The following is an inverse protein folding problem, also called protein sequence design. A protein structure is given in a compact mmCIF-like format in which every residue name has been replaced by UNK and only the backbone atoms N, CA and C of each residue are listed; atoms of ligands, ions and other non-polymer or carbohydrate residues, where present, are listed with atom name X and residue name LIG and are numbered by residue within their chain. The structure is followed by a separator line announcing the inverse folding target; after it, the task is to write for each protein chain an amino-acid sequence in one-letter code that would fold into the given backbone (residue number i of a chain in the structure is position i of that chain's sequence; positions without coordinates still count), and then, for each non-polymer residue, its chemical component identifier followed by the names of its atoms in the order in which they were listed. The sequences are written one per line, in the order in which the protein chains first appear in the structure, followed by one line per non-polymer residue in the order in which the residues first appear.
data_IF_390879543640
#
_entry.id   IF_390879543640
#
_cell.length_a   1.000
_cell.length_b   1.000
_cell.length_c   1.000
_cell.angle_alpha   90.00
_cell.angle_beta   90.00
_cell.angle_gamma   90.00
#
_symmetry.space_group_name_H-M   'P 1'
#
loop_
_entity.id
_entity.type
_entity.pdbx_description
1 polymer ?
#
# COMPACT_ATOMS: atom_id res chain seq x y z
N UNK A 1 -5.43 -39.73 -66.36
CA UNK A 1 -4.72 -38.58 -66.85
C UNK A 1 -4.55 -37.88 -65.82
N UNK A 2 -3.49 -37.79 -65.33
CA UNK A 2 -1.98 -36.65 -65.58
C UNK A 2 -2.97 -35.14 -65.82
N UNK A 3 -2.30 -34.57 -64.67
CA UNK A 3 -0.26 -34.26 -64.63
C UNK A 3 0.08 -33.41 -63.36
N UNK A 4 0.63 -34.00 -63.17
CA UNK A 4 2.11 -33.18 -62.00
C UNK A 4 2.57 -32.11 -63.50
N UNK A 5 2.72 -30.78 -62.52
CA UNK A 5 3.96 -30.33 -62.99
C UNK A 5 4.41 -29.23 -62.16
N UNK A 6 5.60 -29.27 -60.69
CA UNK A 6 6.70 -28.87 -60.96
C UNK A 6 6.49 -27.56 -60.74
N UNK A 7 7.39 -26.76 -59.26
CA UNK A 7 8.66 -26.10 -58.83
C UNK A 7 8.33 -24.06 -59.61
N UNK A 8 8.41 -23.59 -58.72
CA UNK A 8 10.09 -22.74 -58.56
C UNK A 8 9.73 -21.05 -58.53
N UNK A 9 9.44 -20.56 -57.27
CA UNK A 9 10.44 -19.28 -57.58
C UNK A 9 9.92 -17.81 -57.65
N UNK A 10 9.28 -17.05 -57.00
CA UNK A 10 9.66 -15.88 -56.26
C UNK A 10 10.04 -15.22 -54.85
N UNK A 11 11.34 -15.44 -54.16
CA UNK A 11 11.59 -14.79 -53.14
C UNK A 11 11.44 -13.73 -52.98
N UNK A 12 10.60 -12.48 -51.87
CA UNK A 12 10.87 -11.28 -51.43
C UNK A 12 10.50 -11.53 -49.99
N UNK A 13 10.98 -10.90 -49.71
CA UNK A 13 11.13 -10.35 -47.92
C UNK A 13 9.41 -9.66 -47.88
N UNK A 14 8.86 -10.49 -46.60
CA UNK A 14 7.79 -9.79 -45.78
C UNK A 14 8.48 -9.45 -44.30
N UNK A 15 9.09 -8.70 -44.21
CA UNK A 15 9.37 -8.46 -42.94
C UNK A 15 8.02 -7.25 -42.60
N UNK A 16 6.85 -8.20 -41.44
CA UNK A 16 6.08 -7.20 -41.07
C UNK A 16 5.52 -8.11 -39.43
N UNK A 17 5.75 -6.89 -38.36
CA UNK A 17 5.68 -7.12 -37.32
C UNK A 17 4.48 -8.32 -36.85
N UNK A 18 4.72 -9.62 -36.55
CA UNK A 18 3.53 -10.18 -35.64
C UNK A 18 3.35 -9.26 -34.54
N UNK A 19 2.28 -8.51 -34.04
CA UNK A 19 1.80 -8.20 -32.79
C UNK A 19 1.35 -9.59 -32.48
N UNK A 20 2.07 -9.49 -31.42
CA UNK A 20 1.79 -10.82 -29.84
C UNK A 20 0.90 -10.20 -29.08
N UNK A 21 -0.35 -10.57 -29.39
CA UNK A 21 -1.44 -11.00 -29.13
C UNK A 21 -1.47 -11.90 -27.86
N UNK A 22 -1.13 -11.82 -26.29
CA UNK A 22 -0.92 -12.36 -25.18
C UNK A 22 -2.68 -12.26 -25.09
N UNK A 23 -3.24 -13.83 -24.83
CA UNK A 23 -4.35 -13.86 -24.26
C UNK A 23 -4.03 -14.01 -22.86
N UNK A 24 -4.91 -13.67 -22.07
CA UNK A 24 -4.92 -12.92 -20.70
C UNK A 24 -5.72 -14.66 -19.63
N UNK A 25 -6.15 -15.75 -20.11
CA UNK A 25 -6.27 -16.51 -19.15
C UNK A 25 -5.48 -18.04 -20.15
N UNK A 26 -4.68 -18.30 -19.36
CA UNK A 26 -3.86 -19.55 -19.19
C UNK A 26 -4.73 -20.67 -18.15
N UNK A 27 -5.40 -21.79 -18.67
CA UNK A 27 -5.95 -22.48 -17.87
C UNK A 27 -5.21 -23.21 -16.46
N UNK A 28 -4.67 -22.80 -15.72
CA UNK A 28 -3.40 -23.58 -14.83
C UNK A 28 -3.54 -22.41 -13.33
N UNK A 29 -4.34 -21.26 -13.40
CA UNK A 29 -4.21 -20.70 -12.31
C UNK A 29 -2.83 -19.82 -11.38
N UNK A 30 -1.61 -20.13 -12.26
CA UNK A 30 -0.55 -19.23 -11.94
C UNK A 30 -1.02 -17.79 -11.58
N UNK A 31 -0.71 -16.80 -10.60
CA UNK A 31 -0.66 -15.48 -10.95
C UNK A 31 0.93 -15.78 -11.51
N UNK A 32 0.57 -14.79 -12.70
CA UNK A 32 2.20 -14.73 -13.30
C UNK A 32 2.30 -12.94 -12.35
N UNK A 33 3.28 -12.70 -11.59
CA UNK A 33 3.92 -11.67 -10.74
C UNK A 33 3.74 -11.00 -11.98
N UNK A 34 3.18 -9.39 -11.87
CA UNK A 34 3.32 -8.07 -12.43
C UNK A 34 4.70 -7.94 -12.66
N UNK A 35 5.36 -7.32 -13.66
CA UNK A 35 6.57 -6.63 -13.79
C UNK A 35 6.57 -5.58 -12.91
N UNK A 36 7.15 -4.97 -12.15
CA UNK A 36 7.70 -3.80 -11.11
C UNK A 36 7.50 -2.41 -12.42
N UNK A 37 6.92 -1.49 -11.65
CA UNK A 37 7.86 -0.35 -12.39
C UNK A 37 9.08 -0.34 -12.02
N UNK A 38 9.88 0.47 -13.36
CA UNK A 38 10.87 0.72 -13.97
C UNK A 38 11.40 1.51 -13.01
N UNK A 39 12.20 2.05 -12.02
CA UNK A 39 12.69 3.37 -11.09
C UNK A 39 13.95 3.47 -12.71
N UNK A 40 13.22 4.62 -13.56
CA UNK A 40 13.64 5.56 -14.65
C UNK A 40 12.37 5.79 -16.00
N UNK A 41 11.26 5.52 -15.76
CA UNK A 41 10.53 5.53 -17.00
C UNK A 41 10.55 7.39 -16.94
N UNK A 42 10.05 7.80 -17.93
CA UNK A 42 9.72 9.59 -17.95
C UNK A 42 8.17 9.92 -17.25
N UNK A 43 7.68 8.61 -17.46
CA UNK A 43 6.19 8.89 -16.70
C UNK A 43 6.35 7.99 -15.36
N UNK A 44 6.60 8.06 -14.72
CA UNK A 44 6.42 6.94 -13.52
C UNK A 44 5.08 7.51 -12.39
N UNK A 45 4.19 7.37 -11.88
CA UNK A 45 3.50 7.33 -10.63
C UNK A 45 4.03 7.33 -9.80
N UNK A 46 3.91 8.27 -8.67
CA UNK A 46 4.36 8.33 -7.54
C UNK A 46 4.32 6.97 -6.27
N UNK A 47 5.78 6.57 -6.11
CA UNK A 47 5.46 5.92 -4.82
C UNK A 47 5.53 6.67 -3.40
N UNK A 48 5.26 5.71 -2.42
CA UNK A 48 5.13 6.29 -0.90
C UNK A 48 6.55 6.71 -0.77
N UNK A 49 6.58 7.55 0.20
CA UNK A 49 7.56 7.86 0.98
C UNK A 49 8.35 6.92 2.08
N UNK A 50 9.82 6.56 1.88
CA UNK A 50 10.00 5.50 2.74
C UNK A 50 11.11 6.30 3.71
N UNK A 51 10.61 7.26 4.26
CA UNK A 51 11.70 8.38 5.51
C UNK A 51 11.24 7.56 7.14
N UNK A 52 12.07 6.83 7.46
CA UNK A 52 12.13 6.39 8.87
C UNK A 52 11.67 7.56 9.99
N UNK A 53 12.57 8.22 9.77
CA UNK A 53 12.59 9.97 10.62
C UNK A 53 11.33 10.36 10.51
N UNK A 54 10.37 10.11 9.49
CA UNK A 54 9.13 11.16 9.22
C UNK A 54 8.06 9.75 9.38
N UNK A 55 8.11 8.55 9.98
CA UNK A 55 7.12 7.56 10.71
C UNK A 55 5.98 8.71 11.80
N UNK A 56 4.61 8.10 11.64
CA UNK A 56 3.78 8.95 12.44
C UNK A 56 2.63 7.72 12.93
N UNK A 57 3.40 7.02 13.52
CA UNK A 57 2.58 5.59 14.15
C UNK A 57 2.47 5.80 15.65
N UNK A 58 1.45 5.22 16.12
CA UNK A 58 1.04 4.58 17.12
C UNK A 58 1.62 3.39 17.29
N UNK A 59 2.67 2.44 17.65
CA UNK A 59 3.27 1.62 17.61
C UNK A 59 3.23 0.96 19.13
N UNK A 60 2.53 -0.91 19.59
CA UNK A 60 2.91 -1.52 20.35
C UNK A 60 3.43 -2.77 20.16
N UNK A 61 4.51 -2.88 21.26
CA UNK A 61 5.29 -4.20 20.81
C UNK A 61 5.11 -4.70 22.06
N UNK A 62 4.50 -6.36 21.54
CA UNK A 62 4.24 -7.12 22.38
C UNK A 62 5.43 -8.14 22.44
N UNK A 63 5.99 -8.76 23.72
CA UNK A 63 7.23 -9.83 23.57
C UNK A 63 6.70 -10.39 24.52
N UNK A 64 6.43 -11.49 23.62
CA UNK A 64 6.71 -13.15 25.70
C UNK A 64 7.69 -12.96 25.92
N UNK A 65 7.53 -13.08 27.25
CA UNK A 65 8.77 -13.52 28.18
C UNK A 65 8.43 -14.51 29.23
N UNK A 66 8.16 -15.74 28.40
CA UNK A 66 8.43 -17.10 29.40
C UNK A 66 9.43 -17.24 28.76
N UNK A 67 9.65 -18.75 29.54
CA UNK A 67 10.26 -19.46 29.46
C UNK A 67 11.07 -19.94 27.65
N UNK A 68 10.41 -19.81 27.22
CA UNK A 68 10.60 -20.69 25.92
C UNK A 68 11.18 -19.66 24.92
N UNK A 69 10.63 -18.30 25.23
CA UNK A 69 11.71 -17.15 24.40
C UNK A 69 13.50 -17.05 24.48
N UNK A 70 14.02 -17.89 25.92
CA UNK A 70 15.62 -18.37 26.58
C UNK A 70 15.68 -16.31 26.61
N UNK A 71 17.03 -16.74 27.59
CA UNK A 71 17.70 -15.55 27.32
C UNK A 71 18.01 -14.58 26.19
N UNK A 72 18.84 -15.52 25.40
CA UNK A 72 18.96 -15.45 24.15
C UNK A 72 18.40 -14.89 23.43
N UNK A 73 17.58 -15.31 23.09
CA UNK A 73 16.20 -15.02 22.23
C UNK A 73 15.73 -13.62 22.60
N UNK A 74 14.99 -13.30 23.93
CA UNK A 74 14.73 -11.73 24.58
C UNK A 74 15.79 -11.29 23.98
N UNK A 75 17.34 -11.60 24.43
CA UNK A 75 17.77 -9.94 24.03
C UNK A 75 17.79 -9.87 22.07
N UNK A 76 18.14 -10.63 21.86
CA UNK A 76 17.34 -10.98 20.16
C UNK A 76 16.40 -9.91 19.61
N UNK A 77 15.92 -10.40 20.66
CA UNK A 77 14.36 -9.03 20.61
C UNK A 77 14.09 -7.95 20.52
N UNK A 78 15.27 -7.55 22.32
CA UNK A 78 15.63 -6.59 22.36
C UNK A 78 16.65 -5.61 21.41
N UNK A 79 17.34 -6.54 20.84
CA UNK A 79 18.16 -5.61 19.54
C UNK A 79 17.68 -5.42 18.53
N UNK A 80 16.59 -6.62 18.04
CA UNK A 80 15.59 -6.02 17.12
C UNK A 80 14.92 -5.12 17.07
N UNK A 81 14.24 -4.73 18.38
CA UNK A 81 13.60 -3.66 18.89
C UNK A 81 14.06 -2.36 18.23
N UNK A 82 15.15 -2.44 19.10
CA UNK A 82 15.72 -0.83 19.41
C UNK A 82 16.60 -0.54 17.89
N UNK A 83 16.60 -1.48 16.53
CA UNK A 83 17.00 -1.69 15.45
C UNK A 83 15.93 -1.22 14.74
N UNK A 84 14.84 -1.68 14.34
CA UNK A 84 13.55 -1.23 13.42
C UNK A 84 13.28 -0.01 13.98
N UNK A 85 13.38 0.68 15.47
CA UNK A 85 13.10 1.46 15.39
C UNK A 85 14.39 2.66 15.81
N UNK A 86 15.49 2.53 15.79
CA UNK A 86 16.54 3.01 16.32
C UNK A 86 17.20 4.50 14.72
N UNK A 87 16.69 3.98 14.01
CA UNK A 87 17.08 4.73 12.80
C UNK A 87 16.21 5.78 12.32
N UNK A 88 16.82 6.80 13.06
CA UNK A 88 16.35 8.54 13.32
C UNK A 88 14.82 8.63 12.75
N UNK A 89 14.16 7.69 13.62
CA UNK A 89 12.94 7.53 14.20
C UNK A 89 12.92 8.97 14.94
N UNK A 90 11.41 9.77 15.08
CA UNK A 90 11.08 10.58 15.80
C UNK A 90 10.35 10.20 17.11
N UNK A 91 10.78 9.86 18.26
CA UNK A 91 10.09 8.83 18.99
C UNK A 91 9.51 9.58 20.47
N UNK A 92 8.50 9.63 20.75
CA UNK A 92 7.79 10.71 21.41
C UNK A 92 6.73 11.60 20.73
N UNK A 93 6.28 12.47 21.13
CA UNK A 93 5.07 13.69 21.04
C UNK A 93 5.87 15.17 21.24
N UNK A 94 6.92 15.43 21.44
CA UNK A 94 7.35 16.64 21.71
C UNK A 94 8.27 17.62 20.71
N UNK A 95 7.79 16.87 19.68
CA UNK A 95 8.27 17.66 17.92
C UNK A 95 7.71 18.52 17.55
N UNK A 96 7.88 19.90 16.84
CA UNK A 96 7.43 20.66 16.19
C UNK A 96 6.60 20.14 15.26
N UNK A 97 7.46 18.87 14.26
CA UNK A 97 6.76 18.49 13.39
C UNK A 97 6.08 17.75 13.77
N UNK A 98 4.89 17.40 13.21
CA UNK A 98 3.45 16.41 13.63
C UNK A 98 3.51 14.70 13.34
N UNK A 99 4.76 14.86 12.57
CA UNK A 99 5.13 13.35 12.02
C UNK A 99 6.47 12.64 12.94
N UNK A 100 5.69 11.75 14.13
CA UNK A 100 6.21 11.10 15.09
C UNK A 100 5.78 9.68 15.45
N UNK A 101 6.43 9.20 16.13
CA UNK A 101 6.20 7.79 16.33
C UNK A 101 6.19 7.37 18.40
N UNK A 102 4.77 7.00 18.41
CA UNK A 102 4.77 6.93 20.03
C UNK A 102 4.92 5.20 20.41
N UNK A 103 5.55 4.54 21.16
CA UNK A 103 5.89 3.34 21.38
C UNK A 103 5.09 2.76 22.75
N UNK A 104 4.56 1.93 22.83
CA UNK A 104 3.70 1.25 23.92
C UNK A 104 5.01 0.16 24.08
N UNK A 105 5.12 -0.59 24.92
CA UNK A 105 5.95 -1.92 25.59
C UNK A 105 4.73 -2.43 26.19
N UNK A 106 4.71 -4.10 25.91
CA UNK A 106 3.71 -4.85 26.68
C UNK A 106 4.52 -6.52 26.77
N UNK A 107 4.59 -6.66 27.86
CA UNK A 107 5.38 -8.08 28.29
C UNK A 107 4.25 -9.34 28.07
N UNK A 108 4.41 -10.39 28.24
CA UNK A 108 3.63 -11.39 28.75
C UNK A 108 3.87 -12.31 28.86
N UNK A 109 2.87 -13.20 29.49
CA UNK A 109 3.38 -14.72 29.90
C UNK A 109 1.83 -15.85 30.48
N UNK A 110 1.89 -15.84 31.77
CA UNK A 110 0.25 -16.33 32.22
C UNK A 110 -0.29 -15.05 32.15
N UNK A 111 0.58 -13.76 32.64
CA UNK A 111 -0.38 -12.85 32.55
C UNK A 111 0.57 -11.76 31.75
N UNK A 112 0.06 -10.21 30.87
CA UNK A 112 0.42 -9.41 30.45
C UNK A 112 0.52 -7.96 31.51
N UNK A 113 1.63 -7.58 31.42
CA UNK A 113 2.24 -6.14 31.81
C UNK A 113 2.52 -5.12 30.61
N UNK A 114 1.72 -3.75 31.15
CA UNK A 114 2.08 -2.73 30.29
C UNK A 114 3.43 -2.54 30.69
N UNK A 115 4.33 -2.11 29.95
CA UNK A 115 5.91 -2.23 30.78
C UNK A 115 5.75 -0.25 30.33
N UNK A 116 5.10 0.11 29.13
CA UNK A 116 5.17 1.41 28.73
C UNK A 116 4.17 1.34 27.87
N UNK A 117 3.53 2.64 28.24
CA UNK A 117 2.05 3.39 27.41
C UNK A 117 2.51 4.03 26.36
N UNK A 118 1.96 4.56 25.58
CA UNK A 118 2.25 5.42 24.30
C UNK A 118 3.02 6.63 24.76
N UNK A 119 2.90 7.54 26.05
CA UNK A 119 3.60 8.69 26.59
C UNK A 119 4.67 8.36 27.89
N UNK A 120 5.24 7.40 27.94
CA UNK A 120 6.15 6.99 28.45
C UNK A 120 7.68 7.58 27.97
N UNK A 121 7.39 6.77 26.66
CA UNK A 121 9.19 7.04 25.71
C UNK A 121 8.77 8.12 25.27
N UNK A 122 10.07 8.90 24.74
CA UNK A 122 9.92 10.47 24.43
C UNK A 122 11.01 10.88 23.94
N UNK A 123 12.39 10.16 23.34
CA UNK A 123 13.17 9.82 22.88
C UNK A 123 13.84 8.18 22.49
N UNK A 124 14.63 8.39 21.42
CA UNK A 124 15.09 6.62 21.12
C UNK A 124 15.91 6.13 22.22
N UNK A 125 16.70 7.24 22.92
CA UNK A 125 17.51 7.32 24.47
C UNK A 125 16.53 6.08 25.77
N UNK A 126 15.59 6.64 25.69
CA UNK A 126 14.34 6.17 26.72
C UNK A 126 13.86 4.83 25.93
N UNK A 127 13.79 4.75 24.56
CA UNK A 127 13.19 3.57 24.06
C UNK A 127 14.64 2.46 24.32
N UNK A 128 15.77 3.14 24.00
CA UNK A 128 17.11 1.49 24.27
C UNK A 128 17.34 1.68 25.89
N UNK A 129 17.24 2.31 26.47
CA UNK A 129 17.43 2.20 28.11
C UNK A 129 15.90 0.95 28.19
N UNK A 130 14.55 1.61 28.50
CA UNK A 130 14.07 0.98 28.60
C UNK A 130 13.96 -0.57 28.29
N UNK A 131 13.86 -1.29 27.27
CA UNK A 131 13.82 -1.84 26.19
C UNK A 131 14.81 -3.00 26.69
N UNK A 132 16.61 -2.39 26.98
CA UNK A 132 17.30 -3.90 27.74
C UNK A 132 17.08 -3.66 28.93
N UNK A 133 16.04 -3.01 30.15
CA UNK A 133 16.23 -3.01 31.32
C UNK A 133 15.20 -3.98 31.73
N UNK A 134 14.34 -4.13 30.50
CA UNK A 134 12.77 -4.68 30.82
C UNK A 134 12.99 -6.37 30.01
N UNK A 135 13.96 -5.99 29.03
CA UNK A 135 13.85 -7.55 27.90
C UNK A 135 15.38 -7.92 28.20
N UNK A 136 16.13 -8.15 29.54
CA UNK A 136 16.80 -8.76 29.78
C UNK A 136 16.86 -10.35 30.93
N UNK A 137 15.89 -10.77 30.93
CA UNK A 137 15.37 -12.09 31.66
C UNK A 137 14.03 -12.51 31.29
N UNK A 138 14.25 -13.79 31.28
CA UNK A 138 12.97 -14.76 30.80
C UNK A 138 12.23 -15.31 32.38
N UNK A 139 11.06 -15.04 32.36
CA UNK A 139 10.41 -16.05 33.47
C UNK A 139 10.45 -17.34 33.55
N UNK A 140 9.76 -17.93 34.68
CA UNK A 140 10.45 -19.22 34.66
C UNK A 140 9.35 -20.27 34.58
N UNK A 141 8.45 -19.45 33.77
CA UNK A 141 7.10 -20.61 33.69
C UNK A 141 7.11 -20.68 31.83
N UNK A 142 6.46 -21.72 31.44
CA UNK A 142 6.31 -22.27 30.02
C UNK A 142 4.93 -21.98 29.52
N UNK A 143 3.83 -20.72 30.35
CA UNK A 143 2.86 -20.06 29.97
C UNK A 143 3.06 -18.67 29.38
N UNK A 144 2.84 -19.15 27.89
CA UNK A 144 2.37 -17.88 26.92
C UNK A 144 1.00 -18.05 26.58
N UNK A 145 0.45 -17.00 26.96
CA UNK A 145 -0.99 -16.57 26.75
C UNK A 145 -1.44 -15.91 25.92
N UNK A 146 -0.82 -15.26 24.55
CA UNK A 146 -0.74 -14.70 23.70
C UNK A 146 -2.20 -13.54 23.61
N UNK A 147 -3.30 -14.06 23.80
CA UNK A 147 -4.72 -13.15 24.20
C UNK A 147 -4.50 -11.95 24.88
N UNK A 148 -3.98 -12.42 25.99
CA UNK A 148 -3.48 -11.17 26.94
C UNK A 148 -2.90 -10.48 26.55
N UNK A 149 -1.43 -10.54 25.88
CA UNK A 149 -0.44 -9.33 25.15
C UNK A 149 -1.20 -9.08 24.44
N UNK A 150 -1.83 -9.16 23.71
CA UNK A 150 -2.50 -8.51 22.74
C UNK A 150 -4.40 -7.59 23.29
N UNK A 151 -4.76 -8.11 24.42
CA UNK A 151 -6.07 -7.46 24.58
C UNK A 151 -5.29 -6.27 25.97
N UNK A 152 -3.78 -6.11 26.07
CA UNK A 152 -2.94 -5.32 26.39
C UNK A 152 -2.25 -4.39 25.62
N UNK A 153 -1.89 -4.82 24.85
CA UNK A 153 -1.71 -3.62 23.93
C UNK A 153 -2.96 -3.08 23.05
N UNK A 154 -3.99 -3.48 23.20
CA UNK A 154 -5.56 -2.86 22.66
C UNK A 154 -5.70 -1.78 23.85
N UNK A 155 -5.58 -2.36 25.17
CA UNK A 155 -5.68 -1.16 26.13
C UNK A 155 -4.56 0.21 26.15
N UNK A 156 -3.24 -0.43 26.13
CA UNK A 156 -2.32 0.96 25.72
C UNK A 156 -3.38 1.93 24.11
N UNK A 157 -3.31 1.02 23.27
CA UNK A 157 -3.91 1.88 21.84
C UNK A 157 -5.08 2.49 22.44
N UNK A 158 -6.04 2.12 23.14
CA UNK A 158 -7.56 2.76 23.48
C UNK A 158 -6.93 3.93 24.72
N UNK A 159 -6.67 4.08 25.80
CA UNK A 159 -5.96 4.89 26.30
C UNK A 159 -5.18 6.18 26.08
N UNK A 160 -4.05 5.78 25.37
CA UNK A 160 -3.46 6.65 24.65
C UNK A 160 -3.65 7.33 23.68
N UNK A 161 -4.94 7.20 23.21
CA UNK A 161 -5.99 7.86 22.14
C UNK A 161 -7.16 8.16 22.94
N UNK A 162 -6.96 8.19 24.10
CA UNK A 162 -8.05 8.85 24.84
C UNK A 162 -8.67 9.96 24.79
N UNK A 163 -9.96 10.87 24.04
CA UNK A 163 -10.42 12.19 23.74
C UNK A 163 -9.97 12.56 22.17
N UNK A 164 -9.74 11.22 21.44
CA UNK A 164 -9.47 11.55 19.96
C UNK A 164 -7.97 11.75 19.56
N UNK A 165 -6.82 11.95 20.75
CA UNK A 165 -5.43 12.71 20.49
C UNK A 165 -5.48 11.18 18.85
N UNK A 166 -4.30 11.89 18.43
CA UNK A 166 -3.61 11.64 16.91
C UNK A 166 -4.66 10.65 16.15
N UNK A 167 -5.94 10.81 16.07
CA UNK A 167 -7.28 9.92 15.36
C UNK A 167 -6.39 9.57 14.09
N UNK A 168 -5.66 10.37 13.17
CA UNK A 168 -5.06 10.44 11.80
C UNK A 168 -4.16 9.68 11.75
N UNK A 169 -3.82 9.26 13.14
CA UNK A 169 -2.54 8.29 13.43
C UNK A 169 -2.82 7.03 12.74
N UNK A 170 -1.95 6.10 12.22
CA UNK A 170 -1.80 4.62 12.06
C UNK A 170 -1.23 4.07 13.47
N UNK A 171 -2.04 2.91 13.33
CA UNK A 171 -1.95 2.06 14.42
C UNK A 171 -1.20 0.68 14.09
N UNK A 172 -0.08 0.06 14.64
CA UNK A 172 0.72 -1.09 14.33
C UNK A 172 0.64 -1.54 15.63
N UNK A 173 0.82 -2.90 15.88
CA UNK A 173 1.14 -3.87 16.92
C UNK A 173 1.84 -4.97 16.57
N UNK A 174 3.77 -5.10 17.04
CA UNK A 174 4.13 -5.92 16.96
C UNK A 174 4.17 -6.90 17.75
N UNK A 175 3.93 -8.54 17.56
CA UNK A 175 4.01 -9.54 18.68
C UNK A 175 5.10 -9.94 18.12
N UNK A 176 6.28 -11.09 19.45
CA UNK A 176 6.73 -11.53 19.47
C UNK A 176 6.52 -12.38 20.12
N UNK A 177 6.54 -13.93 19.85
CA UNK A 177 6.23 -15.01 20.33
C UNK A 177 6.77 -15.96 20.46
N UNK A 178 7.02 -16.87 21.50
CA UNK A 178 7.60 -18.11 21.14
C UNK A 178 7.14 -19.45 21.58
N UNK A 179 5.45 -19.23 21.72
CA UNK A 179 4.49 -20.73 21.89
C UNK A 179 2.96 -19.92 21.24
N UNK A 180 2.19 -20.61 20.69
CA UNK A 180 0.71 -20.06 20.31
C UNK A 180 -0.32 -21.49 21.19
N UNK A 181 -0.86 -20.98 21.96
CA UNK A 181 -2.04 -21.49 22.89
C UNK A 181 -3.43 -20.80 22.34
N UNK A 182 -3.80 -21.61 21.49
CA UNK A 182 -4.91 -21.90 20.66
C UNK A 182 -6.23 -21.84 21.16
N UNK A 183 -6.64 -22.02 22.46
CA UNK A 183 -7.81 -23.00 22.99
C UNK A 183 -8.38 -22.15 23.92
N UNK A 184 -9.95 -21.83 24.30
CA UNK A 184 -10.13 -21.88 25.45
C UNK A 184 -10.69 -20.29 25.49
N UNK A 185 -10.57 -20.05 26.76
CA UNK A 185 -10.77 -18.57 27.02
C UNK A 185 -9.43 -17.58 26.83
N UNK A 186 -8.56 -18.38 26.64
CA UNK A 186 -7.12 -17.37 26.11
C UNK A 186 -6.64 -17.87 24.90
N UNK A 187 -7.93 -17.73 23.69
CA UNK A 187 -7.89 -18.24 22.24
C UNK A 187 -7.36 -16.50 21.86
N UNK A 188 -6.26 -16.34 20.93
CA UNK A 188 -5.75 -14.99 20.58
C UNK A 188 -6.47 -14.09 19.41
N UNK A 189 -7.43 -15.10 18.39
CA UNK A 189 -8.27 -15.02 17.66
C UNK A 189 -9.18 -14.24 17.91
N UNK A 190 -10.06 -14.36 18.54
CA UNK A 190 -11.19 -12.74 18.86
C UNK A 190 -10.76 -11.44 18.75
N UNK A 191 -9.57 -11.52 19.55
CA UNK A 191 -8.97 -10.19 20.71
C UNK A 191 -8.38 -9.49 19.69
N UNK A 192 -7.15 -10.32 18.03
CA UNK A 192 -6.69 -10.30 17.12
C UNK A 192 -7.45 -9.72 16.08
N UNK A 193 -8.95 -10.28 15.91
CA UNK A 193 -9.48 -9.62 14.49
C UNK A 193 -10.41 -8.74 15.04
N UNK A 194 -10.95 -8.75 16.74
CA UNK A 194 -11.27 -7.20 16.63
C UNK A 194 -10.10 -5.94 16.47
N UNK A 195 -9.09 -5.86 16.87
CA UNK A 195 -7.79 -5.37 16.29
C UNK A 195 -7.95 -4.80 15.28
N UNK A 196 -7.60 -5.92 14.45
CA UNK A 196 -7.55 -5.54 12.80
C UNK A 196 -8.93 -5.27 12.38
N UNK A 197 -9.89 -5.32 12.42
CA UNK A 197 -11.06 -4.84 12.29
C UNK A 197 -11.25 -3.28 12.78
N UNK A 198 -10.78 -3.05 13.45
CA UNK A 198 -10.62 -1.69 13.97
C UNK A 198 -9.57 -0.52 13.29
N UNK A 199 -8.84 -1.69 12.49
CA UNK A 199 -7.82 -0.87 11.51
C UNK A 199 -6.80 -0.45 12.46
N UNK A 200 -6.20 -1.36 12.97
CA UNK A 200 -4.85 -1.63 13.40
C UNK A 200 -3.96 -2.90 12.60
N UNK A 201 -2.92 -2.44 12.02
CA UNK A 201 -2.28 -3.16 11.48
C UNK A 201 -1.32 -4.09 12.57
N UNK A 202 -1.66 -5.72 12.71
CA UNK A 202 -1.29 -6.45 13.69
C UNK A 202 0.16 -7.66 12.80
N UNK A 203 1.28 -7.52 12.97
CA UNK A 203 2.40 -8.21 13.03
C UNK A 203 2.78 -8.86 13.47
N UNK A 204 3.15 -10.53 13.53
CA UNK A 204 3.82 -11.02 14.36
C UNK A 204 5.16 -11.86 13.71
N UNK A 205 6.18 -12.22 14.94
CA UNK A 205 7.22 -12.98 14.66
C UNK A 205 7.74 -14.08 15.38
N UNK A 206 7.25 -15.18 14.90
CA UNK A 206 7.74 -16.25 15.33
C UNK A 206 8.86 -16.51 15.80
N UNK A 207 9.32 -16.88 17.11
CA UNK A 207 10.82 -17.17 18.04
C UNK A 207 10.74 -18.51 17.62
N UNK A 208 11.06 -19.48 16.76
CA UNK A 208 11.04 -20.66 16.20
C UNK A 208 12.50 -20.72 16.34
N UNK A 209 12.93 -21.64 17.62
CA UNK A 209 13.93 -22.33 18.06
C UNK A 209 14.27 -23.61 17.60
N UNK A 210 13.34 -24.44 17.14
CA UNK A 210 13.14 -26.00 16.87
C UNK A 210 12.56 -26.54 15.46
N UNK A 211 11.63 -24.96 14.65
CA UNK A 211 11.27 -25.57 13.03
C UNK A 211 9.35 -25.98 13.60
N UNK A 212 9.43 -25.10 14.37
CA UNK A 212 7.91 -25.45 15.06
C UNK A 212 6.65 -25.01 13.91
N UNK A 213 6.62 -25.47 12.95
CA UNK A 213 5.54 -25.19 11.72
C UNK A 213 4.18 -25.01 12.35
N UNK A 214 3.79 -25.66 13.59
CA UNK A 214 2.85 -25.15 13.91
C UNK A 214 2.23 -23.62 14.65
N UNK A 215 3.61 -23.18 15.21
CA UNK A 215 3.66 -21.58 15.98
C UNK A 215 3.64 -20.94 14.84
N UNK A 216 4.43 -21.31 13.62
CA UNK A 216 4.22 -20.09 12.46
C UNK A 216 2.80 -20.32 12.32
N UNK A 217 2.13 -21.30 11.80
CA UNK A 217 0.48 -21.33 11.27
C UNK A 217 -0.14 -20.44 12.02
N UNK A 218 -0.14 -20.94 13.63
CA UNK A 218 -1.07 -19.88 14.95
C UNK A 218 -0.26 -18.45 14.25
N UNK A 219 0.68 -18.07 14.69
CA UNK A 219 0.74 -16.54 14.43
C UNK A 219 0.38 -16.20 13.10
N UNK A 220 0.62 -16.68 11.90
CA UNK A 220 -0.72 -16.45 10.31
C UNK A 220 -1.13 -16.05 10.42
N UNK A 221 -2.47 -16.76 11.38
CA UNK A 221 -3.92 -16.04 11.57
C UNK A 221 -4.06 -15.18 12.27
N UNK A 222 -3.30 -14.58 13.26
CA UNK A 222 -3.09 -13.60 14.09
C UNK A 222 -2.97 -12.30 13.11
N UNK A 223 -1.76 -12.44 12.38
CA UNK A 223 -0.92 -11.01 11.90
C UNK A 223 -2.47 -10.68 10.78
N UNK A 224 -2.11 -9.33 10.60
CA UNK A 224 -2.87 -9.39 9.39
C UNK A 224 -2.06 -9.92 8.19
N UNK A 225 -2.86 -10.19 6.63
CA UNK A 225 -2.64 -10.64 6.16
C UNK A 225 -0.61 -10.27 5.11
N UNK A 226 0.01 -11.04 5.22
CA UNK A 226 1.42 -10.81 4.93
C UNK A 226 2.33 -10.31 5.80
N UNK A 227 1.89 -10.14 7.19
CA UNK A 227 2.68 -9.70 8.27
C UNK A 227 3.06 -10.77 9.30
N UNK A 228 3.65 -11.83 9.13
CA UNK A 228 3.70 -12.69 9.57
C UNK A 228 5.15 -13.07 9.46
N UNK A 229 6.15 -13.22 9.97
CA UNK A 229 7.83 -13.50 10.09
C UNK A 229 7.93 -14.56 10.97
N UNK A 230 9.35 -14.61 11.05
CA UNK A 230 10.25 -15.82 11.97
C UNK A 230 11.56 -14.91 12.50
N UNK A 231 11.79 -15.44 13.48
CA UNK A 231 13.50 -14.85 13.97
C UNK A 231 14.56 -15.36 13.22
N UNK A 232 14.03 -16.51 12.13
CA UNK A 232 14.84 -17.05 11.13
C UNK A 232 15.10 -16.17 9.91
N UNK A 233 14.22 -15.05 9.37
CA UNK A 233 14.38 -14.44 8.38
C UNK A 233 15.27 -13.79 8.60
N UNK A 234 16.18 -13.50 7.03
CA UNK A 234 17.23 -13.02 7.10
C UNK A 234 17.57 -11.35 7.40
N UNK A 235 16.64 -10.69 7.48
CA UNK A 235 15.94 -9.30 7.00
C UNK A 235 15.26 -9.10 7.58
N UNK A 236 14.61 -9.62 8.87
CA UNK A 236 13.78 -9.52 10.07
C UNK A 236 13.20 -7.94 9.98
N UNK A 237 14.43 -7.14 10.41
CA UNK A 237 14.59 -5.54 10.50
C UNK A 237 14.00 -4.77 9.30
N UNK A 238 14.66 -5.56 8.51
CA UNK A 238 14.46 -4.38 7.06
C UNK A 238 12.24 -4.88 6.85
N UNK A 239 12.27 -6.01 6.93
CA UNK A 239 10.58 -6.64 7.19
C UNK A 239 9.74 -5.93 7.80
N UNK A 240 10.00 -5.33 9.07
CA UNK A 240 9.63 -4.41 10.14
C UNK A 240 9.51 -3.13 10.31
N UNK A 241 10.15 -2.68 9.61
CA UNK A 241 10.54 -1.61 8.97
C UNK A 241 9.84 -1.18 7.63
N UNK A 242 9.30 -2.11 6.93
CA UNK A 242 8.86 -2.25 5.29
C UNK A 242 7.42 -2.46 6.02
N UNK A 243 6.62 -2.82 7.60
CA UNK A 243 5.65 -2.93 7.74
C UNK A 243 5.23 -1.35 8.44
N UNK A 244 5.98 -0.85 8.85
CA UNK A 244 6.15 0.81 9.58
C UNK A 244 6.19 2.08 7.89
N UNK A 245 7.01 1.70 7.44
CA UNK A 245 7.15 2.61 5.72
C UNK A 245 6.07 2.50 4.88
N UNK A 246 6.08 1.28 4.63
CA UNK A 246 6.36 1.06 2.86
C UNK A 246 7.59 1.10 2.17
N UNK A 247 8.81 0.45 2.96
CA UNK A 247 9.63 0.17 1.63
C UNK A 247 9.84 -1.32 1.33
N UNK A 248 9.64 -1.46 -0.32
CA UNK A 248 9.78 -2.67 -0.76
C UNK A 248 11.65 -3.44 -0.33
N UNK A 249 11.48 -3.71 0.81
CA UNK A 249 12.69 -4.38 1.01
C UNK A 249 12.40 -5.95 0.97
N UNK A 250 12.81 -5.64 -0.94
CA UNK A 250 13.34 -7.08 -1.47
C UNK A 250 13.95 -7.70 -0.91
N UNK A 251 13.78 -8.51 0.15
CA UNK A 251 14.41 -9.96 0.38
C UNK A 251 14.28 -10.57 -0.90
N UNK A 252 15.93 -10.92 -1.39
CA UNK A 252 15.75 -11.53 -2.85
C UNK A 252 15.24 -12.65 -2.95
N UNK A 253 14.24 -13.08 -1.99
CA UNK A 253 13.54 -14.09 -2.03
C UNK A 253 12.29 -14.29 -1.79
N UNK A 254 11.96 -13.00 -1.44
CA UNK A 254 10.50 -12.47 -1.04
C UNK A 254 9.79 -11.81 -2.29
N UNK A 255 8.55 -12.04 -3.36
CA UNK A 255 8.46 -10.72 -4.19
C UNK A 255 7.81 -9.62 -3.18
N UNK A 256 7.82 -8.75 -3.58
CA UNK A 256 8.09 -7.55 -3.33
C UNK A 256 6.38 -6.96 -3.41
N UNK A 257 5.06 -7.66 -3.61
CA UNK A 257 4.67 -7.52 -4.31
C UNK A 257 3.13 -7.50 -2.83
N UNK A 258 3.57 -7.43 -1.14
CA UNK A 258 2.68 -8.07 -0.29
C UNK A 258 3.06 -6.99 1.21
N UNK A 259 3.05 -6.07 0.64
CA UNK A 259 2.99 -5.39 2.29
C UNK A 259 1.62 -4.36 1.76
N UNK A 260 0.72 -4.34 2.90
CA UNK A 260 0.00 -2.86 3.04
C UNK A 260 1.12 -2.25 4.00
N UNK A 261 1.55 -0.80 3.85
CA UNK A 261 2.23 0.24 4.92
C UNK A 261 0.94 0.73 6.12
N UNK A 262 1.51 0.54 7.12
CA UNK A 262 0.91 1.42 8.18
C UNK A 262 0.98 2.89 7.87
N UNK A 263 1.93 3.43 6.98
CA UNK A 263 1.87 5.06 6.77
C UNK A 263 1.39 5.16 5.65
N UNK A 264 1.22 4.36 4.45
CA UNK A 264 0.57 4.82 3.26
C UNK A 264 -1.20 5.01 3.06
N UNK A 265 -1.54 5.52 3.17
CA UNK A 265 -2.72 5.75 3.09
C UNK A 265 -3.57 6.90 2.19
N UNK A 266 -4.79 7.06 1.82
CA UNK A 266 -5.53 7.60 1.17
C UNK A 266 -6.78 8.45 2.11
N UNK A 267 -7.52 9.54 2.15
CA UNK A 267 -8.02 10.14 3.01
C UNK A 267 -9.28 9.23 2.57
N UNK A 268 -10.21 9.90 3.55
CA UNK A 268 -11.77 8.93 3.60
C UNK A 268 -12.29 9.44 2.05
N UNK A 269 -12.83 8.57 1.31
CA UNK A 269 -13.45 8.24 0.26
C UNK A 269 -12.68 8.92 -0.88
N UNK A 270 -11.86 8.54 -0.79
CA UNK A 270 -10.37 8.44 -2.06
C UNK A 270 -10.18 6.97 -1.67
N UNK A 271 -10.05 6.38 -3.17
CA UNK A 271 -9.08 5.00 -3.24
C UNK A 271 -8.00 4.78 -3.59
N UNK A 272 -7.36 4.32 -3.16
CA UNK A 272 -5.83 3.78 -3.42
C UNK A 272 -5.58 3.44 -4.36
N UNK A 273 -4.54 3.82 -5.07
CA UNK A 273 -4.25 3.45 -6.50
C UNK A 273 -3.29 2.06 -5.85
N UNK A 274 -3.63 0.87 -6.71
CA UNK A 274 -3.01 -0.32 -6.02
C UNK A 274 -2.52 -1.03 -7.43
N UNK A 275 -1.32 -1.83 -7.41
CA UNK A 275 -0.89 -2.84 -8.55
C UNK A 275 -1.81 -4.14 -8.57
N UNK A 276 -3.18 -4.63 -7.89
CA UNK A 276 -4.16 -5.20 -8.20
C UNK A 276 -5.48 -4.39 -7.92
N UNK A 277 -6.14 -3.97 -7.96
CA UNK A 277 -7.67 -3.56 -7.97
C UNK A 277 -8.04 -4.44 -7.37
N UNK A 278 -8.26 -5.30 -7.36
CA UNK A 278 -9.65 -6.34 -6.14
C UNK A 278 -8.90 -7.14 -5.45
N UNK A 279 -7.31 -7.32 -4.80
CA UNK A 279 -6.25 -7.30 -4.16
C UNK A 279 -6.24 -6.27 -3.13
N UNK A 280 -6.33 -5.81 -2.08
CA UNK A 280 -6.72 -4.93 -0.58
C UNK A 280 -5.27 -4.99 -0.18
N UNK A 281 -4.58 -6.34 -0.01
CA UNK A 281 -3.08 -6.25 0.06
C UNK A 281 -1.83 -6.36 -1.11
N UNK A 282 -2.37 -5.86 -2.23
CA UNK A 282 -1.20 -5.70 -3.50
C UNK A 282 -0.84 -4.29 -2.81
N UNK A 283 0.51 -3.97 -3.45
CA UNK A 283 1.65 -2.76 -3.53
C UNK A 283 0.72 -1.58 -4.14
N UNK A 284 0.69 -0.44 -2.88
CA UNK A 284 -0.57 0.58 -2.89
C UNK A 284 1.10 1.85 -3.61
N UNK A 285 0.43 2.48 -4.10
CA UNK A 285 1.16 3.68 -4.65
C UNK A 285 0.98 4.76 -4.18
N UNK A 286 1.82 5.74 -4.07
CA UNK A 286 1.39 7.39 -3.21
C UNK A 286 0.51 7.76 -4.35
N UNK A 287 -0.71 7.74 -4.29
CA UNK A 287 -1.44 7.97 -5.32
C UNK A 287 -2.92 7.58 -5.12
N UNK A 288 -3.97 8.57 -4.64
CA UNK A 288 -5.12 8.44 -4.51
C UNK A 288 -6.48 9.47 -5.57
N UNK A 289 -7.13 8.14 -5.79
CA UNK A 289 -8.31 8.54 -7.07
C UNK A 289 -9.16 8.54 -6.49
N UNK A 290 -10.30 9.80 -7.02
CA UNK A 290 -11.61 9.98 -6.86
C UNK A 290 -12.70 10.27 -7.88
N UNK A 291 -13.23 9.24 -7.71
CA UNK A 291 -14.50 9.26 -9.21
C UNK A 291 -15.42 10.46 -8.30
N UNK A 292 -15.45 11.73 -9.60
CA UNK A 292 -16.53 12.56 -9.08
C UNK A 292 -18.12 12.42 -10.00
N UNK A 293 -18.78 11.85 -9.30
CA UNK A 293 -19.98 11.26 -9.94
C UNK A 293 -21.23 12.89 -10.38
N UNK A 294 -19.87 14.08 -10.57
CA UNK A 294 -20.97 15.49 -11.07
C UNK A 294 -20.37 15.39 -12.71
N UNK A 295 -21.01 15.88 -13.46
CA UNK A 295 -21.05 16.04 -15.16
C UNK A 295 -20.19 17.90 -15.33
N UNK A 296 -19.55 17.51 -15.51
CA UNK A 296 -18.62 18.97 -16.15
C UNK A 296 -17.90 19.07 -17.18
N UNK A 297 -17.54 20.08 -17.78
CA UNK A 297 -16.69 19.97 -18.92
C UNK A 297 -15.35 20.05 -18.37
N UNK A 298 -14.35 19.36 -19.39
CA UNK A 298 -13.17 18.93 -18.70
C UNK A 298 -12.18 20.27 -17.81
N UNK A 299 -12.69 21.56 -18.78
CA UNK A 299 -12.21 22.20 -17.77
C UNK A 299 -12.19 22.90 -16.68
N UNK A 300 -13.96 22.67 -16.37
CA UNK A 300 -14.32 23.07 -14.95
C UNK A 300 -13.96 21.93 -13.95
N UNK A 301 -14.23 20.19 -14.46
CA UNK A 301 -13.62 19.43 -14.17
C UNK A 301 -12.15 19.64 -13.39
N UNK A 302 -11.09 19.92 -14.23
CA UNK A 302 -9.86 20.86 -13.90
C UNK A 302 -9.81 21.29 -12.25
N UNK A 303 -10.60 22.73 -12.22
CA UNK A 303 -10.89 23.21 -11.11
C UNK A 303 -11.55 22.84 -10.00
N UNK A 304 -12.66 21.73 -10.58
CA UNK A 304 -13.37 20.87 -9.56
C UNK A 304 -12.28 19.87 -8.65
N UNK A 305 -11.61 19.20 -9.36
CA UNK A 305 -10.56 18.43 -8.48
C UNK A 305 -9.50 19.42 -7.68
N UNK A 306 -9.00 20.11 -8.28
CA UNK A 306 -8.34 21.63 -7.66
C UNK A 306 -8.84 21.84 -6.05
N UNK A 307 -10.25 21.96 -6.01
CA UNK A 307 -11.33 22.41 -4.91
C UNK A 307 -11.42 21.36 -4.33
N UNK A 308 -11.47 19.88 -4.71
CA UNK A 308 -12.05 18.57 -3.92
C UNK A 308 -10.89 18.34 -2.74
N UNK A 309 -9.84 18.85 -3.16
CA UNK A 309 -8.69 18.58 -2.42
C UNK A 309 -7.46 19.53 -2.75
N UNK A 310 -6.70 19.75 -1.49
CA UNK A 310 -4.94 20.69 -1.75
C UNK A 310 -4.26 19.85 -2.47
N UNK A 311 -4.16 20.82 -3.69
CA UNK A 311 -3.18 19.93 -4.90
C UNK A 311 -3.70 18.45 -6.02
N UNK A 312 -4.84 18.63 -5.73
CA UNK A 312 -5.80 17.79 -6.27
C UNK A 312 -5.70 18.29 -8.11
N UNK A 313 -5.73 17.38 -8.98
CA UNK A 313 -5.74 17.51 -10.45
C UNK A 313 -6.72 16.61 -11.03
N UNK A 314 -6.55 16.48 -12.72
CA UNK A 314 -7.60 15.54 -13.08
C UNK A 314 -6.82 14.38 -12.96
N UNK A 315 -7.18 12.96 -13.27
CA UNK A 315 -6.33 11.81 -13.01
C UNK A 315 -4.95 11.29 -14.08
N UNK A 316 -4.04 11.42 -13.87
CA UNK A 316 -3.54 11.05 -14.96
C UNK A 316 -3.23 9.20 -14.91
N UNK A 317 -2.47 8.86 -16.62
CA UNK A 317 -2.75 7.56 -16.91
C UNK A 317 -1.04 7.33 -17.72
N UNK A 318 -0.01 7.06 -16.73
CA UNK A 318 1.11 6.95 -17.39
C UNK A 318 1.60 5.71 -17.98
N UNK A 319 0.91 4.50 -17.76
CA UNK A 319 0.94 3.11 -18.08
C UNK A 319 -0.65 2.65 -17.91
N UNK A 320 -0.67 1.07 -18.56
CA UNK A 320 -1.98 0.56 -19.15
C UNK A 320 -2.18 -0.21 -17.63
N UNK A 321 -1.57 -0.26 -16.58
CA UNK A 321 -2.13 -0.44 -15.11
C UNK A 321 -3.07 0.37 -14.48
N UNK A 322 -2.11 2.04 -14.52
CA UNK A 322 -3.40 3.11 -13.91
C UNK A 322 -4.46 2.93 -14.39
N UNK A 323 -4.49 3.06 -16.37
CA UNK A 323 -5.72 3.13 -16.79
C UNK A 323 -6.63 2.01 -16.87
N UNK A 324 -6.23 0.96 -16.55
CA UNK A 324 -7.26 -0.39 -16.15
C UNK A 324 -7.83 0.14 -14.73
N UNK A 325 -6.72 0.34 -13.81
CA UNK A 325 -7.31 0.78 -12.52
C UNK A 325 -8.59 1.98 -12.34
N UNK A 326 -8.36 2.74 -13.23
CA UNK A 326 -9.13 4.01 -13.50
C UNK A 326 -10.61 3.37 -13.76
N UNK A 327 -10.34 2.60 -15.04
CA UNK A 327 -11.74 1.97 -15.37
C UNK A 327 -11.96 1.17 -14.52
N UNK A 328 -11.45 0.17 -13.45
CA UNK A 328 -11.79 -0.57 -12.59
C UNK A 328 -12.73 0.08 -11.55
N UNK A 329 -12.17 1.40 -10.92
CA UNK A 329 -12.72 2.67 -9.78
C UNK A 329 -14.29 2.76 -11.00
N UNK A 330 -13.99 3.30 -11.94
CA UNK A 330 -15.40 3.57 -12.63
C UNK A 330 -16.67 3.01 -12.64
N UNK A 331 -16.18 1.26 -13.15
CA UNK A 331 -17.27 -0.47 -13.18
C UNK A 331 -17.48 -0.03 -11.38
N UNK A 332 -16.91 0.13 -10.45
CA UNK A 332 -17.21 -0.29 -9.15
C UNK A 332 -17.94 0.84 -7.94
N UNK A 333 -18.32 1.76 -9.47
CA UNK A 333 -19.35 3.10 -8.63
C UNK A 333 -20.93 2.58 -9.74
N UNK A 334 -21.91 2.72 -9.16
CA UNK A 334 -23.13 2.72 -9.55
C UNK A 334 -23.71 3.73 -10.56
N UNK A 335 -22.67 4.80 -9.90
CA UNK A 335 -23.23 6.53 -11.24
C UNK A 335 -22.50 6.29 -12.62
N UNK A 336 -21.68 5.38 -12.40
CA UNK A 336 -21.13 5.51 -13.68
C UNK A 336 -21.44 3.99 -14.29
N UNK A 337 -22.29 4.25 -15.59
CA UNK A 337 -22.75 3.21 -16.03
C UNK A 337 -22.46 2.62 -17.89
N UNK A 338 -22.41 2.09 -18.47
CA UNK A 338 -22.24 1.43 -19.84
C UNK A 338 -22.96 2.46 -20.62
N UNK A 339 -22.49 3.12 -21.34
CA UNK A 339 -20.95 2.96 -22.41
C UNK A 339 -20.33 4.00 -20.99
N UNK A 340 -19.39 3.50 -20.74
CA UNK A 340 -18.40 4.08 -19.07
C UNK A 340 -17.97 5.43 -20.20
N UNK A 341 -18.20 6.76 -19.61
CA UNK A 341 -17.20 7.86 -20.06
C UNK A 341 -16.93 9.10 -18.65
N UNK A 342 -15.57 9.12 -19.28
CA UNK A 342 -14.98 10.51 -18.26
C UNK A 342 -14.09 10.55 -18.52
N UNK A 343 -13.87 12.35 -18.12
CA UNK A 343 -12.64 12.91 -17.97
C UNK A 343 -11.55 12.32 -17.32
N UNK A 344 -10.23 12.57 -18.16
CA UNK A 344 -9.13 12.01 -17.49
C UNK A 344 -8.15 13.37 -17.72
N UNK A 345 -6.72 13.58 -17.03
CA UNK A 345 -5.64 14.76 -16.87
C UNK A 345 -5.14 14.95 -18.21
N UNK A 346 -5.59 14.16 -19.16
CA UNK A 346 -4.58 14.96 -20.64
C UNK A 346 -5.06 16.07 -21.23
N UNK A 347 -4.50 16.49 -22.04
CA UNK A 347 -4.99 17.36 -22.76
C UNK A 347 -3.69 18.41 -23.73
N UNK A 348 -4.44 19.00 -24.65
CA UNK A 348 -3.43 18.97 -25.77
C UNK A 348 -3.32 20.99 -25.12
N UNK A 349 -1.53 21.32 -25.26
CA UNK A 349 -1.21 22.60 -24.49
C UNK A 349 0.44 22.66 -24.87
N UNK A 350 0.51 23.92 -25.90
CA UNK A 350 1.72 24.25 -26.25
C UNK A 350 2.35 23.38 -27.59
N UNK A 351 1.37 22.76 -28.08
CA UNK A 351 1.84 21.67 -28.62
C UNK A 351 1.90 20.35 -28.82
N UNK A 352 1.54 20.17 -27.78
CA UNK A 352 1.66 18.59 -27.60
C UNK A 352 0.59 18.30 -26.30
N UNK A 353 0.36 17.12 -26.54
CA UNK A 353 -0.61 16.35 -24.97
C UNK A 353 0.45 16.61 -23.97
N UNK A 354 -0.25 16.61 -22.40
CA UNK A 354 0.50 16.85 -21.63
C UNK A 354 -0.55 16.55 -20.36
N UNK A 355 -0.03 16.24 -19.55
CA UNK A 355 -0.91 15.35 -18.34
C UNK A 355 -0.71 16.71 -17.29
N UNK A 356 -2.48 17.10 -16.58
CA UNK A 356 -2.51 17.51 -15.64
C UNK A 356 -1.26 17.52 -14.25
N UNK A 357 -0.72 18.27 -13.45
CA UNK A 357 -0.51 18.32 -12.19
C UNK A 357 -0.68 19.02 -11.20
N UNK A 358 -0.50 18.81 -10.18
CA UNK A 358 -1.02 19.92 -9.06
C UNK A 358 -0.66 21.35 -9.29
N UNK A 359 -1.63 22.23 -9.42
CA UNK A 359 -1.67 23.75 -9.45
C UNK A 359 -0.13 24.35 -9.14
N UNK A 360 0.40 25.11 -9.92
CA UNK A 360 1.73 25.78 -9.94
C UNK A 360 2.65 24.74 -10.45
N UNK A 361 2.84 23.43 -10.87
CA UNK A 361 3.64 22.89 -11.25
C UNK A 361 3.73 22.49 -12.55
N UNK A 362 4.99 22.19 -13.02
CA UNK A 362 4.93 22.00 -14.51
C UNK A 362 4.03 20.84 -15.19
N UNK A 363 3.11 21.12 -16.11
CA UNK A 363 2.67 19.73 -17.27
C UNK A 363 3.64 19.18 -17.99
N UNK A 364 2.72 17.62 -17.45
CA UNK A 364 4.12 16.30 -17.54
C UNK A 364 3.72 15.90 -19.01
N UNK A 365 4.78 15.95 -19.96
CA UNK A 365 4.44 15.41 -21.59
C UNK A 365 4.05 14.18 -21.34
N UNK A 366 3.02 13.76 -22.51
CA UNK A 366 2.65 12.68 -22.56
C UNK A 366 4.07 11.87 -23.22
N UNK A 367 4.03 10.82 -22.77
CA UNK A 367 5.16 9.93 -23.25
C UNK A 367 5.26 8.71 -22.94
N UNK A 368 5.96 7.57 -23.45
CA UNK A 368 5.54 6.14 -23.48
C UNK A 368 4.52 5.39 -24.01
N UNK A 369 3.17 5.43 -23.21
CA UNK A 369 1.70 5.16 -23.11
C UNK A 369 0.73 5.98 -24.20
N UNK A 370 0.03 5.16 -24.52
CA UNK A 370 -1.42 5.69 -25.24
C UNK A 370 -2.43 4.45 -25.66
N UNK A 371 -3.64 5.06 -25.48
CA UNK A 371 -4.82 4.16 -25.62
C UNK A 371 -6.04 4.51 -26.36
N UNK A 372 -5.24 5.76 -27.71
CA UNK A 372 -6.38 6.07 -28.45
C UNK A 372 -7.24 5.52 -28.80
N UNK A 373 -8.31 5.19 -29.01
CA UNK A 373 -9.61 4.97 -29.55
C UNK A 373 -9.64 5.10 -31.03
N UNK A 374 -9.92 4.39 -31.69
CA UNK A 374 -10.17 4.54 -33.60
C UNK A 374 -10.27 6.08 -33.87
N UNK A 375 -9.60 6.44 -34.90
CA UNK A 375 -10.12 7.40 -35.44
C UNK A 375 -9.45 8.98 -34.71
N UNK A 376 -9.13 9.26 -33.75
CA UNK A 376 -8.31 9.92 -32.32
C UNK A 376 -6.88 9.80 -32.23
N UNK A 377 -6.46 11.16 -32.00
CA UNK A 377 -7.09 12.34 -31.98
C UNK A 377 -7.41 13.23 -32.85
N UNK A 378 -8.49 13.96 -32.92
CA UNK A 378 -9.53 14.78 -33.85
C UNK A 378 -8.15 15.88 -33.76
N UNK A 379 -7.68 16.84 -34.97
CA UNK A 379 -7.44 18.26 -35.52
C UNK A 379 -8.43 18.70 -35.54
N UNK A 380 -8.70 19.17 -34.12
CA UNK A 380 -9.82 20.80 -33.75
C UNK A 380 -9.49 21.48 -32.62
N UNK A 381 -9.42 22.63 -32.61
CA UNK A 381 -8.36 23.52 -32.14
C UNK A 381 -9.07 24.07 -30.34
N UNK A 382 -10.67 23.82 -30.18
CA UNK A 382 -11.46 23.20 -29.15
C UNK A 382 -11.24 21.88 -28.56
N UNK A 383 -10.59 20.98 -28.94
CA UNK A 383 -10.53 19.53 -29.33
C UNK A 383 -9.33 18.89 -27.88
N UNK A 384 -8.99 19.84 -26.96
CA UNK A 384 -7.53 20.10 -26.11
C UNK A 384 -8.34 19.33 -25.16
N UNK A 385 -9.73 18.52 -24.41
CA UNK A 385 -9.62 18.41 -23.51
C UNK A 385 -9.74 16.66 -23.69
N UNK A 386 -9.46 15.56 -23.04
CA UNK A 386 -9.57 14.72 -22.94
C UNK A 386 -10.39 13.41 -21.91
N UNK A 387 -11.14 12.64 -22.62
CA UNK A 387 -12.12 11.72 -21.44
C UNK A 387 -11.47 10.07 -22.31
N UNK A 388 -11.86 9.03 -21.22
CA UNK A 388 -11.69 7.80 -21.64
C UNK A 388 -13.78 7.63 -21.74
N UNK A 389 -13.96 6.72 -23.13
CA UNK A 389 -15.04 6.57 -23.56
C UNK A 389 -14.66 4.99 -24.02
N UNK A 390 -15.73 3.89 -23.40
CA UNK A 390 -15.98 2.59 -24.01
C UNK A 390 -16.45 2.72 -25.52
N UNK A 391 -16.11 2.28 -26.44
CA UNK A 391 -16.05 2.49 -28.23
C UNK A 391 -16.89 1.33 -28.49
N UNK A 392 -16.63 0.19 -28.22
CA UNK A 392 -17.67 -1.20 -28.65
C UNK A 392 -18.17 -1.46 -27.63
N UNK A 393 -19.02 -2.88 -27.47
CA UNK A 393 -19.68 -3.97 -26.48
C UNK A 393 -18.61 -4.54 -25.49
N UNK A 394 -17.50 -4.30 -25.87
CA UNK A 394 -16.30 -5.19 -24.85
C UNK A 394 -15.97 -3.82 -24.05
N UNK A 395 -15.79 -4.64 -22.54
CA UNK A 395 -15.82 -3.58 -21.51
C UNK A 395 -14.19 -3.70 -21.66
N UNK A 396 -13.40 -2.66 -22.57
CA UNK A 396 -12.72 -1.34 -22.61
C UNK A 396 -12.83 -0.35 -22.82
N UNK A 397 -12.33 0.75 -22.63
CA UNK A 397 -12.19 1.99 -22.27
C UNK A 397 -11.13 2.42 -23.68
N UNK A 398 -10.80 3.39 -24.07
CA UNK A 398 -9.51 4.28 -25.09
C UNK A 398 -10.26 5.77 -24.77
N UNK A 399 -9.11 6.72 -25.16
CA UNK A 399 -9.15 7.68 -25.22
C UNK A 399 -9.76 8.69 -26.62
N UNK A 400 -10.52 9.83 -26.32
CA UNK A 400 -10.86 10.87 -26.89
C UNK A 400 -10.77 11.71 -26.88
N UNK A 401 -10.20 13.06 -27.64
CA UNK A 401 -10.25 14.55 -27.56
C UNK A 401 -11.51 14.93 -27.75
N UNK A 402 -11.81 15.50 -26.71
CA UNK A 402 -13.39 16.30 -27.09
C UNK A 402 -12.94 17.57 -26.75
N UNK A 403 -14.20 18.65 -27.15
CA UNK A 403 -13.95 19.86 -26.73
C UNK A 403 -14.31 20.30 -25.27
N UNK A 404 -13.14 20.81 -24.64
CA UNK A 404 -12.88 20.66 -23.04
C UNK A 404 -13.86 21.87 -22.60
N UNK A 405 -14.68 22.77 -23.10
CA UNK A 405 -14.86 23.80 -22.82
C UNK A 405 -16.67 23.35 -22.97
N UNK A 406 -17.35 22.61 -23.71
CA UNK A 406 -18.66 22.20 -23.61
C UNK A 406 -19.08 20.54 -23.43
N UNK A 407 -18.02 19.59 -23.45
CA UNK A 407 -18.60 18.32 -23.60
C UNK A 407 -18.58 17.85 -22.02
N UNK A 408 -20.05 18.03 -21.24
CA UNK A 408 -20.03 17.74 -19.80
C UNK A 408 -20.43 16.15 -19.29
N UNK A 409 -19.33 15.31 -18.71
CA UNK A 409 -19.33 14.32 -17.99
C UNK A 409 -18.22 14.35 -17.06
N UNK A 410 -18.97 13.23 -16.45
CA UNK A 410 -18.21 12.92 -14.66
C UNK A 410 -16.28 12.77 -15.15
N UNK A 411 -15.85 12.87 -13.70
CA UNK A 411 -14.24 12.58 -14.03
C UNK A 411 -13.86 12.10 -12.86
N UNK A 412 -12.62 11.81 -12.93
CA UNK A 412 -11.58 11.45 -12.49
C UNK A 412 -10.44 12.25 -11.76
N UNK A 413 -10.46 12.48 -10.48
CA UNK A 413 -9.86 13.32 -9.55
C UNK A 413 -8.63 13.04 -8.78
N UNK A 414 -7.46 12.97 -8.70
CA UNK A 414 -5.37 12.77 -8.14
C UNK A 414 -5.28 13.75 -7.30
N UNK A 415 -4.99 12.84 -5.92
CA UNK A 415 -4.44 13.69 -4.95
C UNK A 415 -2.73 12.44 -4.58
N UNK A 416 -1.73 12.90 -4.19
CA UNK A 416 -1.40 12.20 -3.61
C UNK A 416 -1.37 11.76 -1.95
N UNK A 417 -0.56 10.30 -1.59
CA UNK A 417 -1.68 9.92 -0.86
C UNK A 417 -0.63 10.51 0.74
N UNK A 418 -1.31 10.04 1.70
CA UNK A 418 -0.56 10.33 2.89
C UNK A 418 0.50 9.13 3.25
N UNK A 419 1.90 10.05 3.70
CA UNK A 419 2.54 9.00 3.80
C UNK A 419 4.18 9.97 4.52
N UNK A 420 5.25 9.14 4.80
CA UNK A 420 6.38 10.39 5.48
C UNK A 420 7.08 11.15 4.53
N UNK A 421 6.53 11.87 3.52
CA UNK A 421 6.77 12.58 2.62
C UNK A 421 5.29 13.60 3.06
N UNK A 422 4.44 13.48 3.05
CA UNK A 422 2.96 14.17 3.17
C UNK A 422 2.10 13.83 4.10
N UNK A 423 1.86 14.78 5.10
CA UNK A 423 1.26 14.92 5.93
C UNK A 423 -0.39 15.07 5.72
N UNK A 424 -1.07 14.17 6.26
CA UNK A 424 -2.62 14.21 6.40
C UNK A 424 -2.94 14.50 7.77
N UNK A 425 -3.60 15.73 8.19
CA UNK A 425 -4.51 15.80 9.76
C UNK A 425 -6.00 15.55 9.41
#
# INVERSE_FOLDING_TARGET
MFKLVTLALAYLAFASAQTGYTDWFDSTGTVVPTPYPTPGGTNVDRECGGDLSNLWLDVVVVVDNSKGMTNEGITEIAANIVTVFGNGTKIGNQYSDPRSTRLGIVTYNKQATIVADLNLLQSIDDLYQTIFSVLNTVSNTDDSFLAKGIGAAESVLQNGRANGVRSNYKRLVVVYASAYKGEGENDPIPVSDRLKSSGVILSTVAFDQDGDESLLAGLAVIASPNYAFTSKDLNLVGELQGVALQSEFSSKYKPPNCFIPANCFCPNLWTQYKANFDDEYSYKYGVCIRAATISSSWTAAKFACQNLAKNGFLATEYDGQKHNFLFRVAQNNTAFTAPYIYHIGLSYVNGGWNWQQPAGYPLKPMSGYSTWNPSYPKSFSSNIGVLEQQFSSDLTVGWQNINAYSVAEYYMCEVASCDTEKYCS
#
